data_IF_937050606493
#
_entry.id   IF_937050606493
#
_cell.length_a   1.000
_cell.length_b   1.000
_cell.length_c   1.000
_cell.angle_alpha   90.00
_cell.angle_beta   90.00
_cell.angle_gamma   90.00
#
_symmetry.space_group_name_H-M   'P 1'
#
loop_
_entity.id
_entity.type
_entity.pdbx_description
1 polymer ?
#
# COMPACT_ATOMS: atom_id res chain seq x y z
N UNK A 1 -21.73 124.16 93.18
CA UNK A 1 -20.49 124.71 92.28
C UNK A 1 -19.39 124.48 92.37
N UNK A 2 -18.55 123.16 91.89
CA UNK A 2 -16.92 122.91 91.80
C UNK A 2 -17.24 121.62 91.05
N UNK A 3 -17.76 121.99 89.90
CA UNK A 3 -17.19 120.87 88.30
C UNK A 3 -15.80 121.03 88.49
N UNK A 4 -14.95 120.16 89.37
CA UNK A 4 -13.60 119.70 88.75
C UNK A 4 -13.69 118.50 87.68
N UNK A 5 -14.07 118.38 86.77
CA UNK A 5 -14.07 117.56 85.97
C UNK A 5 -13.91 117.78 84.17
N UNK A 6 -12.48 118.34 84.13
CA UNK A 6 -12.20 119.04 82.76
C UNK A 6 -10.72 118.15 82.58
N UNK A 7 -10.44 117.35 82.13
CA UNK A 7 -9.87 116.87 80.86
C UNK A 7 -9.94 115.58 80.19
N UNK A 8 -11.39 115.54 78.86
CA UNK A 8 -11.16 114.60 78.40
C UNK A 8 -11.65 115.43 77.10
N UNK A 9 -11.17 116.03 75.99
CA UNK A 9 -11.73 116.88 75.37
C UNK A 9 -11.06 116.16 74.10
N UNK A 10 -12.17 114.84 73.53
CA UNK A 10 -11.99 114.39 72.30
C UNK A 10 -12.67 114.86 71.15
N UNK A 11 -12.83 114.47 69.93
CA UNK A 11 -13.43 115.13 68.93
C UNK A 11 -15.03 114.35 69.00
N UNK A 12 -15.77 115.63 68.66
CA UNK A 12 -17.08 114.71 68.50
C UNK A 12 -17.24 113.87 67.33
N UNK A 13 -18.16 113.04 67.90
CA UNK A 13 -18.06 111.53 67.08
C UNK A 13 -18.07 112.11 65.34
N UNK A 14 -19.16 113.38 65.58
CA UNK A 14 -19.50 113.49 63.90
C UNK A 14 -18.82 113.76 63.32
N UNK A 15 -17.88 114.68 63.63
CA UNK A 15 -16.62 115.15 63.37
C UNK A 15 -14.88 114.62 63.29
N UNK A 16 -14.82 113.34 64.11
CA UNK A 16 -13.80 112.34 64.48
C UNK A 16 -13.19 111.92 63.43
N UNK A 17 -13.80 111.41 62.21
CA UNK A 17 -13.40 111.19 61.30
C UNK A 17 -12.68 112.05 60.83
N UNK A 18 -13.16 113.19 59.92
CA UNK A 18 -12.10 114.45 59.95
C UNK A 18 -11.10 114.88 60.38
N UNK A 19 -11.12 114.52 62.03
CA UNK A 19 -9.78 115.15 62.74
C UNK A 19 -8.91 114.37 62.58
N UNK A 20 -9.43 113.04 62.77
CA UNK A 20 -8.27 111.60 62.47
C UNK A 20 -7.49 111.43 61.03
N UNK A 21 -8.09 112.07 60.17
CA UNK A 21 -7.18 111.82 58.64
C UNK A 21 -6.61 112.99 58.65
N UNK A 22 -6.49 114.24 59.02
CA UNK A 22 -5.97 115.44 58.58
C UNK A 22 -4.64 115.14 59.09
N UNK A 23 -3.62 115.38 58.84
CA UNK A 23 -2.31 115.51 59.28
C UNK A 23 -2.37 116.50 60.66
N UNK A 24 -2.00 116.01 61.85
CA UNK A 24 -2.37 116.92 62.80
C UNK A 24 -3.26 117.69 63.24
N UNK A 25 -4.47 116.68 63.00
CA UNK A 25 -5.64 117.04 62.95
C UNK A 25 -6.67 117.16 64.41
N UNK A 26 -5.75 116.98 65.28
CA UNK A 26 -5.56 116.72 66.95
C UNK A 26 -4.93 117.78 67.79
N UNK A 27 -4.55 118.23 66.94
CA UNK A 27 -3.37 119.62 67.33
C UNK A 27 -4.42 120.81 68.28
N UNK A 28 -5.63 120.86 67.48
CA UNK A 28 -6.51 121.91 68.61
C UNK A 28 -7.34 121.09 69.95
N UNK A 29 -7.17 120.08 69.71
CA UNK A 29 -7.26 119.05 71.16
C UNK A 29 -5.86 118.81 72.20
N UNK A 30 -4.81 118.43 71.64
CA UNK A 30 -3.80 118.83 72.48
C UNK A 30 -3.42 120.10 72.65
N UNK A 31 -3.75 121.01 72.24
CA UNK A 31 -3.43 122.75 73.01
C UNK A 31 -4.22 122.94 73.47
N UNK A 32 -5.37 122.56 73.94
CA UNK A 32 -6.51 122.23 75.05
C UNK A 32 -5.73 121.06 76.67
N UNK A 33 -5.46 120.45 76.62
CA UNK A 33 -4.46 119.63 77.46
C UNK A 33 -3.35 120.68 77.36
N UNK A 34 -2.41 121.43 76.65
CA UNK A 34 -1.25 121.84 77.11
C UNK A 34 -1.38 123.08 77.59
N UNK A 35 -2.51 123.79 76.87
CA UNK A 35 -2.95 125.42 77.83
C UNK A 35 -3.54 124.79 79.50
N UNK A 36 -4.05 123.41 79.77
CA UNK A 36 -4.41 123.34 81.05
C UNK A 36 -2.89 123.08 81.65
N UNK A 37 -1.85 122.40 81.28
CA UNK A 37 -0.85 122.13 82.00
C UNK A 37 -0.14 123.39 82.17
N UNK A 38 -0.04 124.02 81.39
CA UNK A 38 0.78 125.23 81.40
C UNK A 38 0.24 126.56 82.54
N UNK A 39 -1.06 126.57 82.56
CA UNK A 39 -1.69 127.11 83.45
C UNK A 39 -1.42 126.51 84.68
N UNK A 40 -0.94 125.30 85.37
CA UNK A 40 -0.98 124.66 86.44
C UNK A 40 0.70 125.14 87.20
N UNK A 41 0.64 125.68 88.04
CA UNK A 41 1.81 125.71 89.18
C UNK A 41 1.70 125.57 89.96
N UNK A 42 2.25 124.46 90.39
CA UNK A 42 2.33 123.24 92.08
C UNK A 42 3.46 123.89 92.59
N UNK A 43 3.02 123.89 93.80
CA UNK A 43 4.35 123.89 94.95
C UNK A 43 5.10 122.30 95.36
N UNK A 44 5.89 121.66 94.72
CA UNK A 44 6.62 120.69 95.26
C UNK A 44 6.79 120.33 96.41
N UNK A 45 7.06 121.16 97.46
CA UNK A 45 7.48 120.80 98.57
C UNK A 45 6.80 120.21 99.78
N UNK A 46 5.52 120.73 99.36
CA UNK A 46 3.99 120.09 99.95
C UNK A 46 3.13 118.98 99.44
N UNK A 47 2.79 118.02 100.42
CA UNK A 47 2.00 116.80 100.06
C UNK A 47 0.99 117.35 99.20
N UNK A 48 0.28 118.36 99.31
CA UNK A 48 -0.77 118.57 98.95
C UNK A 48 -0.38 118.76 97.27
N UNK A 49 0.55 120.01 96.69
CA UNK A 49 1.12 120.59 95.28
C UNK A 49 1.64 118.62 94.61
N UNK A 50 1.86 117.85 95.65
CA UNK A 50 2.68 116.78 95.08
C UNK A 50 1.51 115.54 94.61
N UNK A 51 0.72 115.59 95.37
CA UNK A 51 -0.93 114.78 94.65
C UNK A 51 -1.70 116.11 93.89
N UNK A 52 -1.43 117.12 93.71
CA UNK A 52 -2.65 117.50 92.48
C UNK A 52 -1.56 117.56 90.95
N UNK A 53 0.07 117.66 91.33
CA UNK A 53 0.56 117.02 90.01
C UNK A 53 0.11 115.57 89.90
N UNK A 54 0.08 114.87 91.22
CA UNK A 54 -0.22 113.29 90.45
C UNK A 54 -1.32 113.21 89.86
N UNK A 55 -2.66 113.81 90.16
CA UNK A 55 -3.88 114.33 89.85
C UNK A 55 -4.00 114.81 87.66
N UNK A 56 -2.83 116.02 88.12
CA UNK A 56 -3.13 116.87 86.55
C UNK A 56 -2.13 115.57 85.73
N UNK A 57 -0.90 114.71 85.80
CA UNK A 57 -0.46 113.74 84.60
C UNK A 57 -1.78 112.45 84.70
N UNK A 58 -2.61 112.14 85.65
CA UNK A 58 -3.69 110.89 85.67
C UNK A 58 -4.60 111.78 84.27
N UNK A 59 -5.31 113.04 84.70
CA UNK A 59 -5.65 114.10 83.29
C UNK A 59 -5.38 113.64 81.94
N UNK A 60 -4.12 113.80 82.17
CA UNK A 60 -3.20 113.73 80.65
C UNK A 60 -3.52 112.45 80.11
N UNK A 61 -2.80 111.26 81.14
CA UNK A 61 -3.09 110.02 80.60
C UNK A 61 -4.36 109.41 80.26
N UNK A 62 -5.61 109.58 80.73
CA UNK A 62 -7.27 109.71 80.60
C UNK A 62 -7.17 110.61 79.32
N UNK A 63 -6.92 111.66 79.03
CA UNK A 63 -7.13 112.30 77.73
C UNK A 63 -6.62 111.41 76.91
N UNK A 64 -5.57 111.02 77.11
CA UNK A 64 -4.43 110.33 75.86
C UNK A 64 -5.51 108.63 75.33
N UNK A 65 -5.90 107.88 76.25
CA UNK A 65 -6.64 106.99 76.49
C UNK A 65 -7.99 107.21 75.74
N UNK A 66 -8.75 108.23 75.91
CA UNK A 66 -9.90 108.52 74.94
C UNK A 66 -9.70 109.08 73.57
N UNK A 67 -8.81 109.80 73.42
CA UNK A 67 -8.39 109.94 72.53
C UNK A 67 -7.71 109.06 71.45
N UNK A 68 -7.10 107.94 71.85
CA UNK A 68 -6.92 106.43 71.21
C UNK A 68 -7.81 105.57 70.95
N UNK A 69 -9.05 105.52 71.75
CA UNK A 69 -10.20 105.12 71.94
C UNK A 69 -11.02 105.54 70.64
N UNK A 70 -11.11 106.72 70.64
CA UNK A 70 -12.19 107.43 69.77
C UNK A 70 -11.33 106.96 68.07
N UNK A 71 -9.88 106.87 67.80
CA UNK A 71 -9.25 106.74 66.97
C UNK A 71 -9.55 105.02 66.40
N UNK A 72 -9.49 104.03 67.53
CA UNK A 72 -9.55 102.83 67.32
C UNK A 72 -10.93 102.50 66.64
N UNK A 73 -11.94 103.15 67.82
CA UNK A 73 -13.49 102.57 67.21
C UNK A 73 -13.95 103.44 65.63
N UNK A 74 -13.10 104.31 65.08
CA UNK A 74 -13.35 104.71 63.87
C UNK A 74 -12.74 103.89 62.56
N UNK A 75 -11.10 103.42 63.31
CA UNK A 75 -10.80 102.66 62.03
C UNK A 75 -11.71 101.20 62.21
N UNK A 76 -12.17 100.63 63.37
CA UNK A 76 -12.92 99.47 63.59
C UNK A 76 -14.47 99.54 62.68
N UNK A 77 -15.16 100.24 63.00
CA UNK A 77 -16.21 100.78 62.22
C UNK A 77 -15.77 101.24 60.21
N UNK A 78 -14.51 101.75 60.38
CA UNK A 78 -14.31 101.58 59.05
C UNK A 78 -14.25 100.45 58.28
N UNK A 79 -13.30 99.15 59.07
CA UNK A 79 -13.00 98.32 58.39
C UNK A 79 -14.07 97.34 58.12
N UNK A 80 -15.18 97.46 58.94
CA UNK A 80 -16.28 97.23 58.85
C UNK A 80 -17.14 97.07 57.24
N UNK A 81 -17.10 98.60 56.77
CA UNK A 81 -17.48 98.64 55.41
C UNK A 81 -16.86 97.96 54.17
N UNK A 82 -15.77 98.00 54.01
CA UNK A 82 -15.01 96.93 53.07
C UNK A 82 -15.29 95.02 53.53
N UNK A 83 -15.49 95.17 54.42
CA UNK A 83 -15.45 93.93 54.66
C UNK A 83 -17.01 93.28 54.60
N UNK A 84 -18.08 93.99 54.85
CA UNK A 84 -19.46 94.28 54.51
C UNK A 84 -19.86 94.12 52.82
N UNK A 85 -18.99 94.91 52.10
CA UNK A 85 -18.76 94.63 50.43
C UNK A 85 -18.51 93.76 50.14
N UNK A 86 -16.99 92.81 50.77
CA UNK A 86 -16.61 91.88 50.16
C UNK A 86 -17.85 91.08 50.10
N UNK A 87 -17.84 90.73 51.85
CA UNK A 87 -19.13 89.70 51.83
C UNK A 87 -20.35 89.58 51.09
N UNK A 88 -20.58 91.02 50.34
CA UNK A 88 -22.10 91.03 49.77
C UNK A 88 -21.46 90.94 48.33
N UNK A 89 -20.50 91.20 47.84
CA UNK A 89 -19.90 91.02 46.34
C UNK A 89 -20.14 89.39 46.47
N UNK A 90 -19.42 88.79 47.65
CA UNK A 90 -19.12 87.45 47.43
C UNK A 90 -20.58 86.62 47.29
N UNK A 91 -21.37 86.32 48.12
CA UNK A 91 -22.52 86.33 48.18
C UNK A 91 -23.47 86.45 46.65
N UNK A 92 -23.27 87.59 46.37
CA UNK A 92 -23.68 87.92 44.45
C UNK A 92 -23.06 87.26 43.73
N UNK A 93 -22.06 87.31 43.63
CA UNK A 93 -21.35 86.09 42.66
C UNK A 93 -22.05 84.51 43.25
N UNK A 94 -21.47 84.42 43.83
CA UNK A 94 -21.85 82.91 44.38
C UNK A 94 -23.32 82.52 44.16
N UNK A 95 -24.68 83.22 43.87
CA UNK A 95 -25.88 83.57 43.86
C UNK A 95 -26.21 83.55 42.31
N UNK A 96 -25.73 84.57 41.72
CA UNK A 96 -25.79 84.92 40.43
C UNK A 96 -25.48 83.17 39.42
N UNK A 97 -24.05 82.77 40.10
CA UNK A 97 -23.38 81.73 39.29
C UNK A 97 -24.30 80.50 39.49
N UNK A 98 -24.82 80.17 40.96
CA UNK A 98 -26.42 78.77 41.03
C UNK A 98 -27.40 79.51 40.11
N UNK A 99 -27.77 80.76 39.82
CA UNK A 99 -29.05 80.91 39.01
C UNK A 99 -28.52 80.85 37.78
N UNK A 100 -27.36 80.82 36.91
CA UNK A 100 -26.80 80.77 35.46
C UNK A 100 -26.99 79.55 35.05
N UNK A 101 -26.17 78.34 36.42
CA UNK A 101 -26.59 77.02 36.10
C UNK A 101 -28.06 76.50 36.00
N UNK A 102 -28.87 76.64 37.13
CA UNK A 102 -30.33 76.53 37.10
C UNK A 102 -31.20 76.54 36.10
N UNK A 103 -30.57 78.31 35.71
CA UNK A 103 -31.16 78.44 34.20
C UNK A 103 -30.46 77.39 32.95
N UNK A 104 -29.21 76.91 32.97
CA UNK A 104 -28.52 76.13 32.11
C UNK A 104 -29.09 74.96 31.94
N UNK A 105 -29.40 74.55 33.17
CA UNK A 105 -29.49 72.72 33.66
C UNK A 105 -30.52 72.21 32.62
N UNK A 106 -31.66 73.09 32.48
CA UNK A 106 -33.10 72.11 31.26
C UNK A 106 -32.02 72.11 30.14
N UNK A 107 -31.14 72.89 29.47
CA UNK A 107 -30.63 72.55 28.10
C UNK A 107 -29.97 71.61 28.35
N UNK A 108 -28.85 71.85 29.43
CA UNK A 108 -27.39 70.55 29.20
C UNK A 108 -28.82 69.43 29.06
N UNK A 109 -29.34 69.11 29.97
CA UNK A 109 -30.89 67.95 30.59
C UNK A 109 -30.59 67.81 29.18
N UNK A 110 -31.51 68.30 28.21
CA UNK A 110 -31.79 68.05 27.02
C UNK A 110 -31.19 67.59 26.15
N UNK A 111 -29.85 68.49 25.85
CA UNK A 111 -28.93 67.84 24.74
C UNK A 111 -28.43 66.44 25.38
N UNK A 112 -28.07 66.33 26.92
CA UNK A 112 -27.63 65.25 26.78
C UNK A 112 -28.53 63.83 26.77
N UNK A 113 -29.83 64.17 26.94
CA UNK A 113 -30.83 63.09 26.92
C UNK A 113 -31.00 63.16 24.89
N UNK A 114 -30.51 64.31 24.57
CA UNK A 114 -30.81 64.29 23.02
C UNK A 114 -29.41 63.31 22.12
N UNK A 115 -28.31 63.25 23.01
CA UNK A 115 -27.33 62.89 22.51
C UNK A 115 -27.40 61.00 23.24
N UNK A 116 -28.00 60.79 23.89
CA UNK A 116 -27.91 59.41 24.20
C UNK A 116 -29.15 58.86 23.82
N UNK A 117 -30.18 59.73 22.67
CA UNK A 117 -31.10 59.53 22.00
C UNK A 117 -30.19 58.54 20.68
N UNK A 118 -29.67 59.29 20.59
CA UNK A 118 -29.19 59.29 18.63
C UNK A 118 -28.22 58.33 18.94
N UNK A 119 -27.07 58.07 20.09
CA UNK A 119 -26.46 57.41 20.80
C UNK A 119 -27.09 55.58 20.65
N UNK A 120 -28.46 55.96 21.13
CA UNK A 120 -28.55 54.42 21.61
C UNK A 120 -29.40 53.82 19.62
N UNK A 121 -29.88 54.80 19.44
CA UNK A 121 -29.98 54.25 17.48
C UNK A 121 -29.01 54.23 17.29
N UNK A 122 -28.11 54.70 16.85
CA UNK A 122 -26.79 54.44 16.02
C UNK A 122 -25.73 53.33 16.38
N UNK A 123 -26.07 52.86 18.09
CA UNK A 123 -25.54 51.47 18.70
C UNK A 123 -26.37 50.17 17.47
N UNK A 124 -27.77 50.75 18.09
CA UNK A 124 -28.73 49.67 17.48
C UNK A 124 -28.44 49.16 16.26
N UNK A 125 -28.04 50.61 15.22
CA UNK A 125 -28.13 50.09 14.02
C UNK A 125 -26.58 49.19 13.83
N UNK A 126 -25.70 49.72 14.42
CA UNK A 126 -24.14 49.55 14.25
C UNK A 126 -24.64 47.42 14.47
N UNK A 127 -25.08 47.08 15.95
CA UNK A 127 -25.28 46.34 16.48
C UNK A 127 -26.22 45.01 15.24
N UNK A 128 -27.33 45.91 14.55
CA UNK A 128 -27.93 44.58 13.37
C UNK A 128 -26.04 44.84 12.16
N UNK A 129 -25.43 45.83 11.72
CA UNK A 129 -24.79 45.51 11.16
C UNK A 129 -23.46 44.40 11.56
N UNK A 130 -23.23 44.35 12.58
CA UNK A 130 -22.41 43.79 13.03
C UNK A 130 -22.73 41.76 13.16
N UNK A 131 -23.65 41.67 12.96
CA UNK A 131 -24.62 40.10 13.19
C UNK A 131 -24.10 39.71 12.02
N UNK A 132 -23.52 40.31 10.79
CA UNK A 132 -23.36 39.59 9.62
C UNK A 132 -21.84 40.35 9.56
N UNK A 133 -20.78 40.71 9.68
CA UNK A 133 -19.83 40.41 10.27
C UNK A 133 -19.07 39.16 10.59
N UNK A 134 -17.51 38.71 10.35
CA UNK A 134 -16.99 37.71 10.54
C UNK A 134 -17.65 36.19 10.47
N UNK A 135 -18.24 35.79 9.34
CA UNK A 135 -18.91 34.64 9.20
C UNK A 135 -18.18 33.67 9.15
N UNK A 136 -16.92 33.80 9.20
CA UNK A 136 -15.32 32.64 8.59
C UNK A 136 -15.59 31.17 9.60
N UNK A 137 -16.04 30.09 9.06
CA UNK A 137 -16.06 28.95 10.33
C UNK A 137 -16.98 29.36 11.15
N UNK A 138 -18.27 29.91 10.80
CA UNK A 138 -19.60 29.62 11.55
C UNK A 138 -20.45 28.40 10.94
N UNK A 139 -20.97 27.78 11.97
CA UNK A 139 -22.35 27.01 11.66
C UNK A 139 -23.17 27.39 11.61
N UNK A 140 -24.52 26.37 10.73
CA UNK A 140 -25.58 26.65 10.25
C UNK A 140 -26.60 27.57 11.45
N UNK A 141 -26.14 26.31 12.57
CA UNK A 141 -26.64 26.86 13.87
C UNK A 141 -26.94 28.63 14.45
N UNK A 142 -25.62 28.36 14.10
CA UNK A 142 -25.19 30.16 14.48
C UNK A 142 -26.34 31.33 13.95
N UNK A 143 -25.90 31.21 12.62
CA UNK A 143 -26.28 31.75 11.80
C UNK A 143 -27.79 31.80 11.90
N UNK A 144 -28.35 30.60 11.80
CA UNK A 144 -29.87 30.63 12.36
C UNK A 144 -30.13 31.59 13.45
N UNK A 145 -29.78 31.34 14.55
CA UNK A 145 -29.67 32.24 15.61
C UNK A 145 -29.84 33.87 15.35
N UNK A 146 -28.54 33.94 14.45
CA UNK A 146 -28.18 35.45 14.40
C UNK A 146 -29.09 36.60 13.24
N UNK A 147 -29.82 35.14 12.60
CA UNK A 147 -30.87 35.33 11.38
C UNK A 147 -32.07 35.98 12.43
N UNK A 148 -32.51 35.02 13.13
CA UNK A 148 -33.66 35.27 14.47
C UNK A 148 -33.48 36.55 14.94
N UNK A 149 -32.53 36.73 15.74
CA UNK A 149 -32.26 37.69 16.41
C UNK A 149 -32.12 39.52 15.41
N UNK A 150 -32.32 39.15 13.62
CA UNK A 150 -32.30 40.30 13.42
C UNK A 150 -33.29 40.44 12.91
N UNK A 151 -34.17 39.22 12.90
CA UNK A 151 -35.49 39.52 12.53
C UNK A 151 -36.16 39.90 13.04
N UNK A 152 -35.83 39.57 14.75
CA UNK A 152 -36.83 40.18 15.74
C UNK A 152 -36.67 41.27 15.97
N UNK A 153 -36.20 42.17 15.39
CA UNK A 153 -35.42 43.74 15.81
C UNK A 153 -37.11 44.28 15.29
N UNK A 154 -37.46 44.98 15.66
CA UNK A 154 -38.87 45.37 15.17
C UNK A 154 -38.76 46.74 14.64
N UNK A 155 -39.23 47.07 13.48
CA UNK A 155 -39.36 48.46 13.05
C UNK A 155 -40.38 49.05 13.47
N UNK A 156 -40.60 50.55 13.65
CA UNK A 156 -41.15 51.46 13.15
C UNK A 156 -40.92 52.82 14.38
N UNK A 157 -42.44 53.15 14.66
CA UNK A 157 -41.87 54.66 15.34
C UNK A 157 -41.14 54.71 16.48
N UNK A 158 -40.62 53.86 17.10
CA UNK A 158 -39.59 53.85 17.85
C UNK A 158 -38.40 53.89 17.49
N UNK A 159 -38.03 53.84 16.06
CA UNK A 159 -36.67 54.34 15.59
C UNK A 159 -36.83 56.05 14.59
N UNK A 160 -37.66 56.34 14.97
CA UNK A 160 -38.00 58.05 14.66
C UNK A 160 -37.35 58.40 13.15
N UNK A 161 -36.27 58.67 13.15
CA UNK A 161 -35.28 59.48 12.42
C UNK A 161 -34.50 58.55 11.74
N UNK A 162 -34.46 57.08 12.09
CA UNK A 162 -32.96 56.38 12.34
C UNK A 162 -34.21 55.10 11.67
N UNK A 163 -35.29 55.30 11.17
CA UNK A 163 -36.11 54.05 11.07
C UNK A 163 -35.40 53.67 9.27
N UNK A 164 -35.75 54.18 8.70
CA UNK A 164 -35.47 54.16 7.18
C UNK A 164 -33.65 53.45 7.25
N UNK A 165 -32.76 54.29 8.20
CA UNK A 165 -31.59 53.44 8.39
C UNK A 165 -31.51 52.18 8.95
N UNK A 166 -32.19 51.81 9.91
CA UNK A 166 -32.37 50.49 10.73
C UNK A 166 -33.00 49.68 9.76
N UNK A 167 -33.57 49.92 9.43
CA UNK A 167 -34.60 48.81 8.03
C UNK A 167 -33.57 48.25 6.99
N UNK A 168 -32.62 49.24 6.24
CA UNK A 168 -31.37 49.43 5.64
C UNK A 168 -30.41 48.07 6.01
N UNK A 169 -30.23 48.68 7.35
CA UNK A 169 -29.00 47.93 7.99
C UNK A 169 -29.50 46.41 8.23
N UNK A 170 -30.99 46.37 8.82
CA UNK A 170 -32.00 45.44 9.09
C UNK A 170 -31.53 44.08 7.81
N UNK A 171 -32.02 44.49 6.72
CA UNK A 171 -32.50 43.85 5.46
C UNK A 171 -30.78 43.39 4.89
N UNK A 172 -29.72 44.05 4.57
CA UNK A 172 -28.33 44.24 4.41
C UNK A 172 -28.01 42.92 5.22
N UNK A 173 -27.99 42.92 6.27
CA UNK A 173 -27.81 41.90 7.58
C UNK A 173 -28.35 40.90 6.70
N UNK A 174 -29.47 40.52 6.75
CA UNK A 174 -30.32 39.32 6.50
C UNK A 174 -29.72 39.19 5.33
N UNK A 175 -29.41 39.95 4.43
CA UNK A 175 -29.53 39.33 2.92
C UNK A 175 -28.34 38.53 3.30
N UNK A 176 -27.29 38.93 4.04
CA UNK A 176 -25.69 38.52 3.84
C UNK A 176 -25.79 37.15 4.61
N UNK A 177 -27.02 37.30 5.57
CA UNK A 177 -27.10 35.74 6.70
C UNK A 177 -27.45 35.14 6.20
N UNK A 178 -28.45 34.93 5.26
CA UNK A 178 -29.01 34.16 4.61
C UNK A 178 -28.62 33.89 3.72
N UNK A 179 -27.78 34.44 2.73
CA UNK A 179 -26.75 33.62 1.57
C UNK A 179 -25.87 33.07 2.55
N UNK A 180 -25.15 33.06 3.25
CA UNK A 180 -24.42 32.39 4.24
C UNK A 180 -24.86 31.82 4.45
N UNK A 181 -25.85 31.43 4.99
CA UNK A 181 -26.72 30.07 5.62
C UNK A 181 -26.84 29.19 4.40
N UNK A 182 -27.37 29.74 3.13
CA UNK A 182 -27.83 28.94 1.94
C UNK A 182 -26.60 28.38 1.50
N UNK A 183 -25.09 28.93 1.58
CA UNK A 183 -23.76 28.34 0.89
C UNK A 183 -23.44 27.05 2.03
N UNK A 184 -23.62 27.38 2.97
CA UNK A 184 -23.11 25.88 3.77
C UNK A 184 -24.29 25.03 3.72
N UNK A 185 -25.57 25.47 3.78
CA UNK A 185 -26.22 24.09 3.31
C UNK A 185 -26.15 23.52 1.95
N UNK A 186 -25.90 24.34 0.78
CA UNK A 186 -25.40 23.97 -0.58
C UNK A 186 -24.25 22.42 0.16
N UNK A 187 -22.87 23.69 0.34
CA UNK A 187 -22.17 22.48 0.34
C UNK A 187 -22.20 21.35 1.54
N UNK A 188 -22.72 21.54 2.45
CA UNK A 188 -23.26 20.03 3.07
C UNK A 188 -24.26 19.23 2.45
N UNK A 189 -24.95 19.30 1.68
CA UNK A 189 -25.46 18.51 0.90
C UNK A 189 -24.88 18.33 -0.28
N UNK A 190 -23.94 18.58 -0.80
CA UNK A 190 -22.73 18.88 -2.09
C UNK A 190 -21.88 17.41 -1.31
N UNK A 191 -21.44 17.26 -0.08
CA UNK A 191 -20.61 16.82 0.54
C UNK A 191 -21.36 15.44 0.70
N UNK A 192 -22.62 15.47 1.40
CA UNK A 192 -23.57 13.74 2.16
C UNK A 192 -23.54 13.64 0.69
N UNK A 193 -24.11 13.78 -0.48
CA UNK A 193 -24.28 13.25 -1.93
C UNK A 193 -23.04 13.00 -2.38
N UNK A 194 -21.47 13.92 -2.43
CA UNK A 194 -20.48 13.14 -2.76
C UNK A 194 -20.05 11.64 -1.81
N UNK A 195 -20.40 11.77 -0.26
CA UNK A 195 -19.99 10.44 0.18
C UNK A 195 -21.05 9.59 0.04
N UNK A 196 -22.49 9.81 -0.23
CA UNK A 196 -23.28 8.49 -0.77
C UNK A 196 -22.61 8.16 -2.33
N UNK A 197 -22.11 8.68 -3.28
CA UNK A 197 -21.69 8.22 -4.20
C UNK A 197 -20.33 7.39 -4.12
N UNK A 198 -19.72 7.69 -3.19
CA UNK A 198 -18.41 6.86 -2.64
C UNK A 198 -18.78 5.50 -2.35
N UNK A 199 -19.74 6.07 -0.98
CA UNK A 199 -20.07 4.57 -1.01
C UNK A 199 -21.02 3.84 -2.06
N UNK A 200 -21.71 3.96 -2.95
CA UNK A 200 -22.35 3.28 -3.63
C UNK A 200 -21.19 2.59 -5.00
N UNK A 201 -20.19 3.61 -4.89
CA UNK A 201 -18.87 3.21 -5.79
C UNK A 201 -18.13 2.48 -5.27
N UNK A 202 -18.00 2.54 -4.00
CA UNK A 202 -17.29 1.32 -3.36
C UNK A 202 -18.49 -0.18 -3.15
N UNK A 203 -19.41 -0.04 -2.65
CA UNK A 203 -20.35 -1.04 -3.27
C UNK A 203 -20.42 -1.82 -4.34
N UNK A 204 -20.31 -1.12 -5.46
CA UNK A 204 -20.59 -1.45 -6.61
C UNK A 204 -19.02 -2.22 -7.16
N UNK A 205 -17.88 -1.65 -6.89
CA UNK A 205 -16.50 -2.23 -6.63
C UNK A 205 -16.76 -3.45 -6.03
N UNK A 206 -17.04 -3.86 -4.28
CA UNK A 206 -17.14 -4.68 -3.94
C UNK A 206 -17.99 -6.12 -5.00
N UNK A 207 -18.75 -5.40 -5.09
CA UNK A 207 -19.85 -6.56 -5.76
C UNK A 207 -19.71 -6.96 -7.33
N UNK A 208 -18.63 -6.46 -8.03
CA UNK A 208 -17.86 -6.76 -9.34
C UNK A 208 -16.58 -7.45 -8.73
N UNK A 209 -15.90 -7.55 -7.53
CA UNK A 209 -14.58 -7.81 -7.04
C UNK A 209 -15.49 -9.67 -6.55
N UNK A 210 -16.77 -9.43 -5.93
CA UNK A 210 -17.06 -10.68 -5.36
C UNK A 210 -17.89 -11.60 -6.96
N UNK A 211 -18.38 -11.20 -7.67
CA UNK A 211 -18.79 -11.51 -8.67
C UNK A 211 -17.61 -11.96 -9.60
N UNK A 212 -16.58 -11.49 -9.95
CA UNK A 212 -15.06 -12.06 -10.61
C UNK A 212 -14.72 -13.28 -9.72
N UNK A 213 -14.87 -13.10 -8.52
CA UNK A 213 -13.99 -14.01 -7.85
C UNK A 213 -15.22 -15.31 -7.90
N UNK A 214 -16.40 -15.09 -7.83
CA UNK A 214 -17.51 -16.04 -8.32
C UNK A 214 -17.24 -16.53 -9.37
N UNK A 215 -16.83 -16.01 -10.31
CA UNK A 215 -17.22 -16.40 -11.91
C UNK A 215 -15.84 -17.08 -12.16
N UNK A 216 -14.56 -16.54 -11.68
CA UNK A 216 -12.83 -17.15 -11.67
C UNK A 216 -13.13 -18.60 -10.81
N UNK A 217 -13.92 -18.91 -9.63
CA UNK A 217 -13.94 -20.02 -8.61
C UNK A 217 -14.90 -21.16 -9.78
N UNK A 218 -15.64 -20.73 -10.14
CA UNK A 218 -16.84 -21.13 -11.18
C UNK A 218 -15.91 -21.77 -12.51
N UNK A 219 -15.45 -21.32 -13.12
CA UNK A 219 -14.49 -21.59 -14.06
C UNK A 219 -13.44 -22.39 -13.54
N UNK A 220 -12.38 -22.34 -12.65
CA UNK A 220 -11.75 -23.36 -12.22
C UNK A 220 -12.29 -24.26 -11.90
N UNK A 221 -13.43 -24.26 -11.00
CA UNK A 221 -14.36 -25.89 -11.08
C UNK A 221 -14.97 -26.19 -12.26
N UNK A 222 -15.36 -25.99 -12.85
CA UNK A 222 -15.40 -26.26 -14.59
C UNK A 222 -14.21 -26.97 -14.76
N UNK A 223 -13.00 -26.00 -15.35
CA UNK A 223 -11.23 -26.67 -15.68
C UNK A 223 -11.28 -27.70 -14.83
N UNK A 224 -11.20 -27.62 -13.82
CA UNK A 224 -10.88 -29.03 -12.92
C UNK A 224 -12.11 -30.23 -13.05
N UNK A 225 -12.82 -30.22 -13.37
CA UNK A 225 -14.16 -30.90 -13.54
C UNK A 225 -14.14 -31.82 -15.09
N UNK A 226 -13.72 -30.79 -15.89
CA UNK A 226 -13.55 -30.93 -17.30
C UNK A 226 -12.33 -31.70 -17.68
N UNK A 227 -11.27 -31.51 -16.37
CA UNK A 227 -9.45 -32.53 -16.74
C UNK A 227 -9.54 -33.52 -16.28
N UNK A 228 -10.48 -33.86 -14.90
CA UNK A 228 -10.68 -35.28 -14.18
C UNK A 228 -11.71 -35.72 -14.87
N UNK A 229 -12.43 -35.43 -15.72
CA UNK A 229 -13.08 -36.06 -16.56
C UNK A 229 -12.78 -36.61 -17.91
N UNK A 230 -11.22 -36.09 -18.40
CA UNK A 230 -10.43 -36.18 -19.61
C UNK A 230 -9.79 -37.27 -19.04
N UNK A 231 -9.15 -37.08 -18.21
CA UNK A 231 -8.19 -38.17 -17.00
C UNK A 231 -9.14 -39.39 -16.66
N UNK A 232 -9.85 -39.13 -16.50
CA UNK A 232 -10.79 -40.68 -16.41
C UNK A 232 -10.90 -41.49 -17.63
N UNK A 233 -11.45 -40.56 -18.75
CA UNK A 233 -11.87 -41.17 -20.41
C UNK A 233 -10.45 -41.73 -21.10
N UNK A 234 -9.13 -40.68 -20.29
CA UNK A 234 -7.65 -41.17 -20.80
C UNK A 234 -7.73 -42.45 -20.30
N UNK A 235 -7.75 -42.61 -19.09
CA UNK A 235 -7.27 -43.20 -18.22
C UNK A 235 -8.14 -44.98 -18.47
N UNK A 236 -9.18 -45.08 -19.27
CA UNK A 236 -10.22 -45.78 -19.34
C UNK A 236 -9.96 -46.28 -21.03
N UNK A 237 -9.63 -45.58 -22.17
CA UNK A 237 -8.89 -45.72 -23.29
C UNK A 237 -7.38 -46.45 -22.91
N UNK A 238 -6.92 -46.09 -22.11
CA UNK A 238 -5.94 -46.89 -21.65
C UNK A 238 -5.68 -47.96 -21.30
N UNK A 239 -6.86 -48.14 -20.12
CA UNK A 239 -7.14 -49.78 -20.11
C UNK A 239 -7.85 -50.54 -20.91
N UNK A 240 -8.66 -49.95 -22.08
CA UNK A 240 -8.93 -50.78 -22.96
C UNK A 240 -8.05 -50.83 -24.28
N UNK A 241 -7.19 -50.05 -24.40
CA UNK A 241 -5.98 -50.25 -25.18
C UNK A 241 -4.79 -51.51 -24.83
N UNK A 242 -4.75 -51.19 -22.98
CA UNK A 242 -3.99 -52.24 -22.35
C UNK A 242 -4.49 -53.82 -22.22
N UNK A 243 -5.76 -53.84 -22.33
CA UNK A 243 -6.58 -54.93 -22.23
C UNK A 243 -6.47 -55.57 -23.79
N UNK A 244 -6.80 -55.15 -24.64
CA UNK A 244 -6.67 -55.39 -26.33
C UNK A 244 -5.33 -55.81 -26.63
N UNK A 245 -4.34 -55.02 -26.04
CA UNK A 245 -2.80 -55.67 -26.20
C UNK A 245 -2.69 -56.67 -25.47
N UNK A 246 -3.34 -56.91 -24.42
CA UNK A 246 -2.87 -58.17 -23.80
C UNK A 246 -4.06 -59.14 -24.05
N UNK A 247 -4.79 -59.10 -24.68
CA UNK A 247 -5.85 -60.22 -25.65
C UNK A 247 -5.24 -60.13 -26.59
N UNK A 248 -4.39 -59.35 -27.38
CA UNK A 248 -3.86 -59.60 -28.79
C UNK A 248 -2.34 -60.38 -28.29
N UNK A 249 -1.72 -60.05 -27.26
CA UNK A 249 -0.69 -60.51 -27.16
C UNK A 249 -0.86 -62.33 -26.80
N UNK A 250 -2.28 -62.53 -25.73
CA UNK A 250 -2.54 -63.87 -25.51
C UNK A 250 -2.70 -64.54 -26.92
N UNK A 251 -3.48 -64.22 -27.90
CA UNK A 251 -3.90 -64.34 -29.07
C UNK A 251 -2.53 -64.63 -30.19
N UNK A 252 -1.54 -63.78 -29.55
CA UNK A 252 -0.31 -64.15 -30.43
C UNK A 252 0.38 -65.48 -29.75
N UNK A 253 0.69 -65.36 -28.35
CA UNK A 253 1.01 -66.48 -26.95
C UNK A 253 0.76 -67.49 -27.45
N UNK A 254 -0.46 -67.94 -27.66
CA UNK A 254 -1.89 -69.14 -27.99
C UNK A 254 -1.06 -69.64 -29.80
N UNK A 255 -0.86 -68.56 -30.32
CA UNK A 255 -1.00 -68.96 -31.67
C UNK A 255 0.42 -69.50 -32.20
N UNK A 256 1.60 -69.27 -31.09
CA UNK A 256 2.83 -69.51 -31.26
C UNK A 256 3.00 -71.06 -30.32
N UNK A 257 2.28 -71.10 -29.71
CA UNK A 257 2.25 -72.09 -28.79
C UNK A 257 1.63 -73.41 -30.17
N UNK A 258 0.72 -72.66 -30.48
CA UNK A 258 0.10 -73.83 -31.32
C UNK A 258 1.05 -74.02 -32.86
N UNK A 259 1.53 -73.15 -33.19
CA UNK A 259 2.71 -73.33 -34.35
C UNK A 259 4.16 -73.78 -33.61
N UNK A 260 4.02 -73.67 -32.60
CA UNK A 260 5.28 -74.57 -31.59
C UNK A 260 4.85 -75.87 -31.06
N UNK A 261 3.85 -76.25 -30.94
CA UNK A 261 3.25 -77.46 -30.87
C UNK A 261 3.34 -78.39 -31.91
N UNK A 262 2.87 -77.78 -33.19
CA UNK A 262 2.65 -78.21 -34.60
C UNK A 262 4.10 -78.36 -35.24
N UNK A 263 5.40 -77.95 -35.05
CA UNK A 263 6.06 -78.10 -35.66
C UNK A 263 7.03 -79.24 -34.57
N UNK A 264 6.85 -79.11 -33.35
CA UNK A 264 7.24 -79.98 -32.18
C UNK A 264 6.46 -81.10 -32.57
N UNK A 265 5.38 -81.48 -33.13
CA UNK A 265 4.45 -82.72 -33.34
C UNK A 265 5.51 -83.14 -34.85
N UNK A 266 5.40 -82.04 -35.71
CA UNK A 266 6.03 -82.67 -37.48
C UNK A 266 8.01 -82.85 -37.05
N UNK A 267 8.32 -82.02 -36.13
CA UNK A 267 10.18 -82.80 -35.87
C UNK A 267 9.70 -83.90 -35.12
N UNK A 268 8.82 -84.11 -33.85
CA UNK A 268 8.71 -85.62 -33.40
C UNK A 268 8.35 -86.72 -34.37
N UNK A 269 7.58 -86.27 -35.39
CA UNK A 269 7.08 -87.31 -36.99
C UNK A 269 8.24 -87.37 -37.67
N UNK A 270 8.98 -86.28 -38.02
CA UNK A 270 9.96 -86.54 -38.59
C UNK A 270 11.55 -87.40 -38.00
N UNK A 271 11.94 -87.32 -36.40
CA UNK A 271 12.57 -87.71 -35.99
C UNK A 271 12.35 -89.31 -35.34
N UNK A 272 11.13 -89.84 -35.62
CA UNK A 272 10.30 -90.94 -35.94
C UNK A 272 10.52 -91.55 -37.03
N UNK A 273 10.18 -90.70 -38.19
CA UNK A 273 10.22 -91.40 -39.61
C UNK A 273 12.39 -91.40 -39.57
N UNK A 274 13.08 -90.62 -39.44
CA UNK A 274 14.36 -90.61 -39.04
C UNK A 274 15.03 -91.60 -38.67
N UNK A 275 14.04 -92.15 -37.48
CA UNK A 275 14.58 -92.90 -36.19
C UNK A 275 14.52 -94.54 -36.89
N UNK A 276 13.10 -94.41 -37.59
CA UNK A 276 12.45 -95.69 -38.35
C UNK A 276 13.14 -95.67 -39.61
N UNK A 277 13.60 -94.94 -40.31
CA UNK A 277 14.51 -94.65 -41.72
C UNK A 277 16.14 -95.31 -41.56
N UNK A 278 16.76 -94.87 -39.82
CA UNK A 278 17.97 -95.42 -40.21
C UNK A 278 18.02 -96.78 -38.83
N UNK A 279 16.87 -97.12 -38.98
CA UNK A 279 16.45 -98.65 -38.35
C UNK A 279 16.63 -99.59 -39.71
N UNK A 280 15.62 -99.18 -40.71
CA UNK A 280 15.84 -99.54 -41.91
C UNK A 280 16.79 -99.74 -42.57
N UNK A 281 17.87 -98.14 -42.89
CA UNK A 281 19.07 -98.74 -43.58
C UNK A 281 19.74 -99.06 -42.73
N UNK A 282 19.87 -99.62 -41.59
CA UNK A 282 21.03 -100.03 -41.00
C UNK A 282 20.95 -101.79 -41.00
N UNK A 283 19.59 -101.82 -40.90
CA UNK A 283 19.56 -103.62 -41.43
C UNK A 283 19.70 -103.88 -42.79
N UNK A 284 19.50 -102.82 -43.79
CA UNK A 284 19.40 -103.48 -44.97
C UNK A 284 21.28 -103.20 -45.24
N UNK A 285 21.93 -102.28 -44.86
CA UNK A 285 23.46 -102.32 -44.58
C UNK A 285 23.98 -103.36 -44.25
N UNK A 286 23.56 -104.06 -43.21
CA UNK A 286 24.22 -105.40 -42.39
C UNK A 286 24.21 -106.56 -42.92
N UNK A 287 22.23 -106.57 -43.97
CA UNK A 287 21.80 -107.88 -44.85
C UNK A 287 23.03 -107.39 -45.91
N UNK A 288 23.33 -106.04 -46.35
CA UNK A 288 23.96 -106.28 -47.79
C UNK A 288 25.34 -106.47 -47.46
N UNK A 289 26.04 -106.12 -46.49
CA UNK A 289 27.49 -106.63 -45.83
C UNK A 289 27.69 -107.97 -45.64
N UNK A 290 26.37 -108.92 -45.17
CA UNK A 290 26.38 -110.20 -44.65
C UNK A 290 26.88 -110.43 -46.19
N UNK A 291 25.76 -110.47 -47.22
CA UNK A 291 25.81 -110.98 -48.41
C UNK A 291 27.14 -110.67 -49.40
N UNK A 292 27.36 -109.51 -49.27
CA UNK A 292 28.76 -109.24 -50.28
C UNK A 292 30.16 -109.78 -49.73
N UNK A 293 29.89 -110.10 -48.16
CA UNK A 293 31.09 -110.94 -47.66
C UNK A 293 30.98 -112.10 -48.07
N UNK A 294 30.16 -113.03 -48.11
CA UNK A 294 29.87 -114.50 -48.25
C UNK A 294 29.98 -114.74 -49.65
N UNK A 295 29.49 -113.25 -50.61
CA UNK A 295 29.85 -114.02 -52.50
C UNK A 295 31.37 -113.61 -52.52
N UNK A 296 31.91 -112.80 -51.60
CA UNK A 296 33.47 -112.83 -52.12
C UNK A 296 34.01 -113.65 -51.60
N UNK A 297 33.50 -114.28 -50.50
CA UNK A 297 34.34 -115.45 -49.96
C UNK A 297 34.48 -116.71 -50.81
N UNK A 298 33.51 -117.15 -51.69
CA UNK A 298 32.62 -117.52 -52.32
C UNK A 298 33.81 -117.87 -54.18
N UNK A 299 33.83 -116.24 -54.42
CA UNK A 299 34.17 -115.82 -55.63
C UNK A 299 35.86 -115.95 -55.74
N UNK A 300 36.42 -115.64 -54.06
CA UNK A 300 38.26 -115.79 -53.97
C UNK A 300 38.15 -117.14 -54.04
N UNK A 301 37.50 -118.15 -53.32
CA UNK A 301 37.73 -119.56 -53.62
C UNK A 301 37.51 -120.19 -54.90
N UNK A 302 36.47 -120.01 -55.73
CA UNK A 302 36.59 -120.28 -56.92
C UNK A 302 37.29 -119.81 -58.12
N UNK A 303 38.47 -118.57 -58.03
CA UNK A 303 39.00 -118.22 -58.74
C UNK A 303 40.45 -118.99 -58.34
N UNK A 304 40.61 -119.06 -56.97
CA UNK A 304 41.79 -119.91 -56.65
C UNK A 304 41.78 -121.78 -57.52
N UNK A 305 40.68 -122.39 -57.38
CA UNK A 305 40.23 -123.39 -58.23
C UNK A 305 40.47 -123.13 -59.45
N UNK A 306 40.12 -122.37 -60.41
CA UNK A 306 39.72 -122.12 -61.61
C UNK A 306 41.57 -121.56 -62.09
N UNK A 307 42.08 -121.31 -61.45
CA UNK A 307 43.68 -120.85 -61.44
C UNK A 307 44.41 -121.59 -61.97
N UNK A 308 44.25 -122.66 -60.74
CA UNK A 308 44.88 -124.33 -60.52
C UNK A 308 44.71 -125.28 -61.96
N UNK A 309 43.21 -124.95 -62.26
CA UNK A 309 42.83 -125.75 -63.39
C UNK A 309 43.30 -125.42 -64.77
N UNK A 310 42.87 -124.46 -64.76
CA UNK A 310 43.77 -123.64 -66.29
C UNK A 310 45.17 -123.66 -66.82
N UNK A 311 46.35 -124.01 -65.80
CA UNK A 311 47.87 -124.33 -65.82
C UNK A 311 47.78 -125.52 -66.30
N UNK A 312 47.14 -126.26 -65.87
CA UNK A 312 47.01 -128.29 -65.90
C UNK A 312 46.98 -128.54 -67.12
N UNK A 313 45.85 -128.04 -67.85
CA UNK A 313 45.24 -127.94 -69.23
C UNK A 313 46.21 -127.72 -70.09
N UNK A 314 46.96 -126.15 -70.38
CA UNK A 314 47.88 -125.21 -71.05
C UNK A 314 48.58 -126.85 -71.24
N UNK A 315 49.49 -126.94 -70.15
CA UNK A 315 50.24 -127.90 -70.30
C UNK A 315 50.39 -129.46 -71.07
N UNK A 316 48.88 -130.02 -71.33
CA UNK A 316 48.54 -131.09 -71.85
C UNK A 316 48.32 -130.57 -73.33
N UNK A 317 47.68 -129.88 -73.80
CA UNK A 317 47.47 -129.26 -74.88
C UNK A 317 48.35 -129.00 -75.95
N UNK A 318 49.68 -128.51 -75.26
CA UNK A 318 51.02 -127.98 -75.91
C UNK A 318 51.71 -129.22 -76.18
N UNK A 319 51.36 -130.97 -75.46
CA UNK A 319 51.79 -131.95 -75.75
C UNK A 319 51.54 -132.82 -76.94
N UNK A 320 50.00 -132.48 -76.95
CA UNK A 320 49.21 -133.48 -78.07
C UNK A 320 49.43 -132.45 -79.28
N UNK A 321 49.37 -131.19 -79.73
CA UNK A 321 49.61 -130.46 -80.76
C UNK A 321 51.16 -130.69 -81.46
N UNK A 322 52.17 -130.99 -80.68
CA UNK A 322 53.21 -131.32 -81.08
C UNK A 322 53.57 -132.93 -81.65
N UNK A 323 52.48 -133.74 -81.28
CA UNK A 323 52.61 -134.87 -81.19
C UNK A 323 51.74 -135.45 -82.36
N UNK A 324 50.53 -134.47 -82.80
CA UNK A 324 49.81 -134.49 -83.74
C UNK A 324 50.91 -133.87 -85.40
N UNK A 325 51.59 -132.88 -85.04
CA UNK A 325 52.31 -131.96 -86.44
C UNK A 325 53.35 -133.40 -86.35
N UNK A 326 53.85 -134.48 -85.68
CA UNK A 326 55.00 -135.29 -86.11
C UNK A 326 54.13 -136.78 -86.71
N UNK A 327 53.16 -136.84 -86.34
CA UNK A 327 52.32 -138.50 -87.12
C UNK A 327 52.03 -137.56 -88.49
N UNK A 328 51.28 -136.55 -88.29
CA UNK A 328 51.06 -135.85 -90.27
C UNK A 328 52.69 -136.02 -91.17
N UNK A 329 53.94 -135.59 -90.25
CA UNK A 329 54.89 -135.84 -91.22
C UNK A 329 55.46 -136.70 -91.26
N UNK A 330 55.26 -137.58 -90.41
CA UNK A 330 55.77 -139.01 -90.84
C UNK A 330 54.92 -139.88 -91.55
N UNK A 331 53.66 -139.56 -91.86
CA UNK A 331 52.70 -140.32 -92.42
C UNK A 331 52.83 -139.81 -93.90
N UNK A 332 52.93 -138.46 -94.46
CA UNK A 332 53.08 -137.81 -95.63
C UNK A 332 54.85 -138.71 -96.14
N UNK A 333 55.78 -138.78 -95.22
CA UNK A 333 56.96 -139.28 -95.76
C UNK A 333 56.76 -140.84 -96.43
N UNK A 334 55.93 -141.59 -95.33
CA UNK A 334 54.87 -143.08 -95.20
C UNK A 334 54.66 -143.36 -96.79
N UNK A 335 53.56 -142.46 -97.14
CA UNK A 335 53.13 -142.72 -98.57
C UNK A 335 54.42 -142.27 -100.03
N UNK A 336 54.96 -141.44 -99.70
CA UNK A 336 56.16 -141.06 -100.26
C UNK A 336 56.88 -142.36 -100.74
N UNK A 337 57.44 -142.74 -99.49
CA UNK A 337 58.28 -144.37 -99.77
C UNK A 337 57.35 -145.50 -100.18
N UNK A 338 55.93 -145.65 -99.90
CA UNK A 338 55.14 -146.38 -100.72
C UNK A 338 54.62 -146.37 -102.26
N UNK A 339 55.14 -145.08 -102.80
CA UNK A 339 54.75 -144.80 -104.50
C UNK A 339 55.99 -145.01 -104.76
N UNK A 340 57.28 -144.62 -103.72
CA UNK A 340 58.64 -144.83 -104.69
C UNK A 340 58.47 -146.45 -104.88
N UNK A 341 57.87 -147.34 -104.80
CA UNK A 341 58.24 -148.83 -104.64
C UNK A 341 58.52 -149.67 -103.84
N UNK A 342 58.67 -149.08 -102.31
CA UNK A 342 58.93 -149.89 -101.03
C UNK A 342 57.18 -150.63 -100.69
N UNK A 343 57.48 -151.61 -99.64
CA UNK A 343 56.36 -152.26 -99.30
C UNK A 343 56.01 -151.27 -98.20
N UNK A 344 54.86 -151.08 -97.80
CA UNK A 344 54.42 -150.57 -96.31
C UNK A 344 55.19 -150.85 -95.16
N UNK A 345 55.66 -152.02 -95.07
CA UNK A 345 56.31 -152.28 -93.88
C UNK A 345 57.92 -151.88 -93.88
N UNK A 346 58.61 -152.37 -95.11
CA UNK A 346 59.99 -151.57 -94.86
C UNK A 346 59.85 -149.99 -95.07
N UNK A 347 58.89 -149.03 -95.45
CA UNK A 347 58.97 -147.73 -95.52
C UNK A 347 58.63 -147.21 -93.69
N UNK A 348 57.74 -148.27 -92.97
CA UNK A 348 57.09 -147.51 -91.56
C UNK A 348 58.61 -147.97 -91.22
N UNK A 349 59.92 -149.01 -91.46
CA UNK A 349 60.88 -149.24 -90.78
C UNK A 349 62.41 -148.27 -91.18
N UNK A 350 62.15 -148.00 -92.79
CA UNK A 350 63.18 -146.66 -92.56
C UNK A 350 62.46 -145.61 -92.09
N UNK A 351 61.08 -145.06 -91.90
CA UNK A 351 61.13 -143.45 -91.41
C UNK A 351 61.35 -144.09 -89.93
N UNK A 352 61.44 -144.95 -88.96
CA UNK A 352 61.54 -145.41 -87.88
C UNK A 352 62.99 -145.28 -87.54
N UNK A 353 63.75 -145.99 -88.64
CA UNK A 353 65.10 -145.77 -88.39
C UNK A 353 65.89 -144.39 -88.51
N UNK A 354 65.63 -143.24 -89.58
CA UNK A 354 65.11 -142.26 -89.75
C UNK A 354 65.21 -141.08 -88.41
N UNK A 355 64.29 -141.04 -88.08
CA UNK A 355 63.73 -140.45 -86.70
C UNK A 355 64.58 -140.95 -85.47
N UNK A 356 64.85 -142.11 -85.57
CA UNK A 356 65.82 -142.66 -84.52
C UNK A 356 67.75 -142.69 -84.68
N UNK A 357 67.72 -141.62 -85.51
CA UNK A 357 69.23 -141.11 -86.09
C UNK A 357 69.99 -142.26 -86.68
N UNK A 358 69.60 -143.61 -87.08
CA UNK A 358 70.45 -144.30 -86.79
C UNK A 358 71.15 -144.52 -88.43
N UNK A 359 70.22 -143.83 -89.19
CA UNK A 359 71.12 -143.82 -90.54
C UNK A 359 71.57 -142.55 -90.81
N UNK A 360 73.05 -142.83 -90.89
CA UNK A 360 73.92 -141.01 -90.64
C UNK A 360 73.59 -140.07 -91.58
N UNK A 361 73.53 -138.67 -91.84
CA UNK A 361 73.85 -137.97 -92.59
C UNK A 361 72.23 -137.89 -93.53
N UNK A 362 71.14 -138.36 -92.74
CA UNK A 362 69.63 -138.11 -93.18
C UNK A 362 68.78 -138.32 -91.87
N UNK A 363 67.69 -137.17 -91.99
CA UNK A 363 66.65 -136.52 -91.07
C UNK A 363 65.29 -136.11 -91.86
N UNK A 364 64.19 -136.61 -90.61
CA UNK A 364 62.75 -135.77 -90.95
C UNK A 364 62.84 -134.31 -90.30
N UNK A 365 62.50 -133.21 -90.61
CA UNK A 365 61.91 -132.16 -89.83
C UNK A 365 60.45 -132.35 -89.86
N UNK A 366 60.07 -132.03 -88.72
CA UNK A 366 58.62 -132.16 -87.89
C UNK A 366 58.24 -130.87 -87.59
#
# INVERSE_FOLDING_TARGET
MSAQTELAVVPPKETALQVYQVANGLDPYLKKIRDEIDAFVPDITTRKGREAIASIAYKVARSKTALDNVGKDLVAELKEIPKKIDAERKRMRDTLDAWQEEVRRPLNDWQAAEDARVDAHNNAIAHLKLNAQDLDGIIAEDLVDRITKVEAVALGETWEEFEAEAARAKDDSLKVLRAALAALQQYESEQAELARLRAEAEAREQKEREERIAREAAERARVEAEQKAQAEREATQRRELEAKAAADRRELELKLKAEQAERARAQAEADRVATEQRAEQERQAAARRAEEAAEQARLDERRRADAAATEILRQQEAREADKAHKTKINRAALEAFVAGGMTEECAKQAITLIALRKIPNISIAY
#
